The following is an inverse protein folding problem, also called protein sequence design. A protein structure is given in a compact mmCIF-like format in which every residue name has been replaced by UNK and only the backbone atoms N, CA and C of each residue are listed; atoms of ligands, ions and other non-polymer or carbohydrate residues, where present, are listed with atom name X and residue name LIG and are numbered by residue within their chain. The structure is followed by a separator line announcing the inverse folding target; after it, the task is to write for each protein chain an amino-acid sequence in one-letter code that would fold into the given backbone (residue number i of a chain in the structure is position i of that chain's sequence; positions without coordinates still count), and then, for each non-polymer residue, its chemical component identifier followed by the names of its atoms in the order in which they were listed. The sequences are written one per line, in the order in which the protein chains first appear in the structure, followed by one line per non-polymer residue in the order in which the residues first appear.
data_IF_840032814535
#
_entry.id   IF_840032814535
#
_cell.length_a   1.000
_cell.length_b   1.000
_cell.length_c   1.000
_cell.angle_alpha   90.00
_cell.angle_beta   90.00
_cell.angle_gamma   90.00
#
_symmetry.space_group_name_H-M   'P 1'
#
loop_
_entity.id
_entity.type
_entity.pdbx_description
1 polymer ?
#
# COMPACT_ATOMS: atom_id res chain seq x y z
N UNK A 1 14.16 6.70 -14.06
CA UNK A 1 14.39 7.06 -12.86
C UNK A 1 15.27 5.79 -12.31
N UNK A 2 15.95 6.14 -11.11
CA UNK A 2 16.68 5.34 -10.29
C UNK A 2 16.19 4.59 -9.32
N UNK A 3 16.39 3.54 -9.51
CA UNK A 3 15.59 2.33 -8.94
C UNK A 3 15.69 2.28 -7.37
N UNK A 4 15.58 1.92 -6.43
CA UNK A 4 15.61 2.43 -4.97
C UNK A 4 17.06 1.28 -4.85
N UNK A 5 17.55 1.98 -3.75
CA UNK A 5 18.01 0.77 -2.64
C UNK A 5 17.70 -0.17 -1.98
N UNK A 6 18.19 -1.52 -1.95
CA UNK A 6 17.56 -2.23 -1.31
C UNK A 6 17.47 -2.25 -0.02
N UNK A 7 16.05 -2.07 0.53
CA UNK A 7 15.90 -2.34 2.29
C UNK A 7 16.86 -3.37 2.99
N UNK A 8 17.79 -3.08 3.78
CA UNK A 8 18.52 -4.15 4.71
C UNK A 8 19.01 -3.76 5.85
N UNK A 9 19.20 -4.32 7.11
CA UNK A 9 19.79 -3.91 8.34
C UNK A 9 20.07 -2.75 8.86
N UNK A 10 20.41 -1.93 7.90
CA UNK A 10 21.91 -1.11 8.44
C UNK A 10 21.27 0.40 7.67
N UNK A 11 20.42 0.70 6.93
CA UNK A 11 19.65 1.51 5.74
C UNK A 11 18.33 1.71 6.01
N UNK A 12 17.80 1.57 6.87
CA UNK A 12 16.55 1.85 7.12
C UNK A 12 16.02 2.79 7.01
N UNK A 13 16.82 3.82 8.08
CA UNK A 13 16.60 5.62 7.97
C UNK A 13 16.32 6.02 6.49
N UNK A 14 17.54 5.63 5.96
CA UNK A 14 17.54 6.24 4.65
C UNK A 14 16.74 5.83 3.74
N UNK A 15 16.60 4.56 3.80
CA UNK A 15 15.42 3.93 2.76
C UNK A 15 14.24 4.52 2.93
N UNK A 16 13.42 4.63 4.04
CA UNK A 16 12.03 5.45 4.32
C UNK A 16 12.18 6.30 3.92
N UNK A 17 13.18 7.90 4.33
CA UNK A 17 13.23 8.98 3.12
C UNK A 17 13.00 8.85 2.00
N UNK A 18 14.18 8.27 1.49
CA UNK A 18 13.74 7.83 0.05
C UNK A 18 12.10 7.29 -0.34
N UNK A 19 12.31 6.09 -0.01
CA UNK A 19 11.01 5.69 -0.33
C UNK A 19 9.61 6.55 0.04
N UNK A 20 9.34 7.28 0.95
CA UNK A 20 8.71 8.63 1.10
C UNK A 20 8.43 9.31 0.09
N UNK A 21 9.48 9.85 -0.49
CA UNK A 21 10.12 11.01 -2.00
C UNK A 21 9.59 10.25 -2.86
N UNK A 22 10.02 9.01 -3.01
CA UNK A 22 10.00 8.35 -4.51
C UNK A 22 8.74 7.68 -4.65
N UNK A 23 7.87 7.40 -3.97
CA UNK A 23 6.06 7.20 -4.08
C UNK A 23 5.68 8.63 -4.12
N UNK A 24 5.81 9.54 -3.69
CA UNK A 24 5.10 11.28 -3.89
C UNK A 24 5.78 11.93 -4.85
N UNK A 25 6.48 11.23 -5.47
CA UNK A 25 7.13 12.10 -6.95
C UNK A 25 6.41 10.68 -7.81
N UNK A 26 6.40 9.59 -7.98
CA UNK A 26 5.21 8.64 -8.79
C UNK A 26 3.68 9.32 -8.45
N UNK A 27 3.15 9.46 -7.64
CA UNK A 27 1.97 10.17 -7.37
C UNK A 27 1.69 10.30 -5.71
N UNK A 28 0.92 11.63 -5.58
CA UNK A 28 0.58 12.12 -4.27
C UNK A 28 -0.38 11.54 -3.63
N UNK A 29 -1.45 10.82 -4.48
CA UNK A 29 -2.26 10.17 -3.92
C UNK A 29 -2.23 8.62 -3.83
N UNK A 30 -0.26 7.83 -4.19
CA UNK A 30 -0.48 6.70 -3.73
C UNK A 30 0.19 6.87 -2.42
N UNK A 31 0.75 8.19 -2.05
CA UNK A 31 1.89 8.32 -1.22
C UNK A 31 0.47 8.41 -0.06
N UNK A 32 -0.04 9.17 -0.05
CA UNK A 32 -1.23 9.97 0.79
C UNK A 32 -2.33 8.37 1.50
N UNK A 33 -2.44 7.76 0.27
CA UNK A 33 -2.96 5.94 0.41
C UNK A 33 -2.21 5.59 1.52
N UNK A 34 -1.00 5.73 1.21
CA UNK A 34 0.02 4.76 2.38
C UNK A 34 -0.05 5.26 3.37
N UNK A 35 0.08 6.70 3.78
CA UNK A 35 -0.37 7.37 5.14
C UNK A 35 -1.66 7.13 5.58
N UNK A 36 -2.57 7.30 4.99
CA UNK A 36 -4.22 6.91 5.49
C UNK A 36 -4.06 5.65 5.90
N UNK A 37 -3.57 4.57 5.62
CA UNK A 37 -3.46 3.13 5.46
C UNK A 37 -4.91 2.64 4.74
N UNK A 38 -4.35 1.85 4.25
CA UNK A 38 -5.85 0.80 3.12
C UNK A 38 -6.33 -0.05 4.18
N UNK A 39 -7.94 0.14 3.95
CA UNK A 39 -8.57 -0.84 5.06
C UNK A 39 -9.39 -1.28 3.52
N UNK A 40 -9.75 -2.86 3.74
CA UNK A 40 -11.06 -3.58 2.96
C UNK A 40 -12.45 -2.75 3.01
N UNK A 41 -13.02 -2.55 2.01
CA UNK A 41 -14.66 -1.96 1.96
C UNK A 41 -15.43 -2.91 2.54
N UNK A 42 -16.28 -2.56 3.75
CA UNK A 42 -17.14 -3.42 4.61
C UNK A 42 -18.43 -2.74 3.96
N UNK A 43 -19.86 -3.73 3.91
CA UNK A 43 -20.99 -3.26 3.99
C UNK A 43 -21.66 -4.34 4.97
N UNK A 44 -22.70 -3.55 5.11
CA UNK A 44 -23.64 -4.44 6.34
C UNK A 44 -24.65 -5.26 6.00
N UNK A 45 -24.63 -6.27 6.33
CA UNK A 45 -25.64 -7.81 6.07
C UNK A 45 -26.45 -7.62 7.20
N UNK A 46 -27.63 -7.74 6.85
CA UNK A 46 -29.19 -7.79 7.75
C UNK A 46 -28.47 -6.59 9.12
N UNK A 47 -28.09 -5.55 8.88
CA UNK A 47 -28.08 -4.69 9.72
C UNK A 47 -27.07 -4.38 10.85
N UNK A 48 -26.69 -5.66 10.86
CA UNK A 48 -26.01 -6.53 12.27
C UNK A 48 -24.74 -7.05 12.44
N UNK A 49 -24.37 -7.32 10.69
CA UNK A 49 -22.97 -8.09 10.33
C UNK A 49 -22.13 -7.12 9.89
N UNK A 50 -21.20 -7.09 9.95
CA UNK A 50 -19.83 -6.11 9.08
C UNK A 50 -19.53 -7.12 7.95
N UNK A 51 -19.77 -7.29 6.43
CA UNK A 51 -19.22 -8.21 5.81
C UNK A 51 -18.41 -7.41 4.70
N UNK A 52 -17.34 -8.07 4.06
CA UNK A 52 -16.59 -7.67 3.05
C UNK A 52 -17.51 -7.66 1.74
N UNK A 53 -16.98 -6.35 1.33
CA UNK A 53 -17.76 -5.92 0.52
C UNK A 53 -17.26 -6.19 -1.37
N UNK A 54 -18.11 -6.75 -1.73
CA UNK A 54 -17.62 -7.35 -3.27
C UNK A 54 -17.18 -6.58 -3.82
N UNK A 55 -16.14 -6.93 -4.96
CA UNK A 55 -15.49 -5.67 -5.41
C UNK A 55 -16.45 -4.77 -6.73
N UNK A 56 -17.06 -5.96 -6.91
CA UNK A 56 -18.39 -4.82 -7.58
C UNK A 56 -19.40 -4.15 -7.46
N UNK A 57 -19.58 -4.58 -6.33
CA UNK A 57 -20.07 -3.17 -5.56
C UNK A 57 -19.93 -1.83 -4.94
N UNK A 58 -18.06 -2.11 -5.26
CA UNK A 58 -17.47 -0.83 -4.40
C UNK A 58 -17.48 0.42 -5.38
N UNK A 59 -18.09 1.39 -4.96
CA UNK A 59 -17.86 2.67 -5.25
C UNK A 59 -16.28 3.28 -6.32
N UNK A 60 -16.48 4.18 -7.05
CA UNK A 60 -15.29 4.63 -7.88
C UNK A 60 -14.13 5.06 -6.55
N UNK A 61 -14.68 5.53 -5.41
CA UNK A 61 -13.38 6.15 -4.33
C UNK A 61 -13.05 5.07 -3.84
N UNK A 62 -13.70 3.92 -3.47
CA UNK A 62 -13.34 2.51 -2.80
C UNK A 62 -11.80 1.92 -3.92
N UNK A 63 -12.57 1.34 -5.03
CA UNK A 63 -11.99 1.39 -6.25
C UNK A 63 -10.24 2.09 -6.65
N UNK A 64 -10.51 3.37 -6.51
CA UNK A 64 -9.58 4.32 -6.39
C UNK A 64 -8.41 3.92 -5.38
N UNK A 65 -8.75 3.92 -3.85
CA UNK A 65 -8.46 4.06 -2.87
C UNK A 65 -7.44 2.40 -3.09
N UNK A 66 -7.95 1.24 -3.50
CA UNK A 66 -7.47 -0.22 -3.04
C UNK A 66 -6.43 -0.18 -4.54
N UNK A 67 -6.34 0.89 -5.57
CA UNK A 67 -5.76 1.08 -6.73
C UNK A 67 -4.61 1.34 -6.09
N UNK A 68 -4.87 2.78 -5.11
CA UNK A 68 -3.59 3.57 -4.73
C UNK A 68 -2.64 2.37 -3.89
N UNK A 69 -3.19 1.85 -3.16
CA UNK A 69 -2.52 0.58 -2.31
C UNK A 69 -1.84 -0.33 -3.02
N UNK A 70 -2.53 -0.76 -3.96
CA UNK A 70 -1.77 -1.91 -4.50
C UNK A 70 -0.45 -1.73 -5.24
N UNK A 71 -0.53 -0.12 -5.79
CA UNK A 71 0.38 0.66 -6.70
C UNK A 71 1.81 0.64 -5.39
N UNK A 72 1.13 1.43 -4.64
CA UNK A 72 2.15 1.67 -3.64
C UNK A 72 2.98 0.61 -3.06
N UNK A 73 2.17 -0.60 -2.71
CA UNK A 73 3.04 -2.00 -1.88
C UNK A 73 3.58 -2.43 -3.35
N UNK A 74 3.00 -2.30 -4.51
CA UNK A 74 4.16 -2.75 -5.91
C UNK A 74 5.63 -1.82 -5.62
N UNK A 75 5.80 -0.57 -5.67
CA UNK A 75 6.32 0.18 -5.48
C UNK A 75 7.65 -0.15 -4.18
N UNK A 76 6.74 -0.56 -2.97
CA UNK A 76 7.65 -1.21 -2.00
C UNK A 76 8.58 -2.40 -2.07
N UNK A 77 7.43 -3.32 -2.91
CA UNK A 77 8.19 -4.25 -2.93
C UNK A 77 9.37 -4.70 -3.89
N UNK A 78 9.54 -3.69 -5.27
CA UNK A 78 10.56 -3.31 -5.66
C UNK A 78 11.99 -2.93 -5.39
N UNK A 79 11.10 -2.27 -4.25
CA UNK A 79 13.14 -1.29 -3.51
C UNK A 79 13.25 -2.09 -1.86
N UNK A 80 12.50 -3.86 -1.65
CA UNK A 80 12.97 -4.50 -0.94
C UNK A 80 13.65 -5.77 -1.03
N UNK A 81 14.39 -6.22 -0.08
CA UNK A 81 14.84 -7.58 -0.38
C UNK A 81 13.80 -8.68 -0.36
N UNK A 82 14.09 -9.92 -0.80
CA UNK A 82 13.24 -11.28 -0.56
C UNK A 82 13.84 -11.50 0.84
N UNK A 83 14.39 -11.07 1.61
CA UNK A 83 14.38 -11.51 3.14
C UNK A 83 13.14 -10.70 4.03
N UNK A 84 12.94 -9.64 3.57
CA UNK A 84 11.83 -8.42 3.93
C UNK A 84 10.38 -8.74 3.30
N UNK A 85 10.78 -9.21 2.36
CA UNK A 85 9.39 -9.69 1.44
C UNK A 85 8.37 -9.91 2.05
N UNK A 86 8.63 -11.07 2.79
CA UNK A 86 7.45 -12.54 2.98
C UNK A 86 7.29 -11.93 4.66
N UNK A 87 7.69 -10.75 5.20
CA UNK A 87 7.22 -10.11 6.46
C UNK A 87 6.17 -9.34 5.88
N UNK A 88 6.27 -8.33 4.97
CA UNK A 88 5.71 -7.03 4.10
C UNK A 88 4.93 -7.61 3.15
N UNK A 89 4.98 -8.68 2.42
CA UNK A 89 3.74 -9.42 2.14
C UNK A 89 2.24 -9.55 2.45
N UNK A 90 2.62 -9.63 3.96
CA UNK A 90 1.18 -10.31 4.74
C UNK A 90 0.67 -9.16 4.90
N UNK A 91 1.16 -8.06 4.89
CA UNK A 91 0.37 -6.02 4.98
C UNK A 91 -0.37 -6.35 4.61
N UNK A 92 -2.06 -5.66 4.68
CA UNK A 92 -3.10 -5.46 3.87
C UNK A 92 -2.57 -4.10 3.67
N UNK A 93 -2.20 -2.91 3.74
CA UNK A 93 -1.83 -1.50 3.67
C UNK A 93 -0.52 -1.86 3.15
N UNK A 94 -0.20 -0.59 2.17
CA UNK A 94 1.32 -0.28 2.05
C UNK A 94 1.99 0.29 3.49
#
# INVERSE_FOLDING_TARGET
MTKPTPLDSSNYGYWKVFMKAFISVLHEDWWSSTEAGWSHSVMLEDEKVEVLKPRDQWTAAEKKSSNCNSKAKTVIYTAIDASYFKFISQCTSA
#
